data_IF_148433850758
#
_entry.id   IF_148433850758
#
_cell.length_a   1.000
_cell.length_b   1.000
_cell.length_c   1.000
_cell.angle_alpha   90.00
_cell.angle_beta   90.00
_cell.angle_gamma   90.00
#
_symmetry.space_group_name_H-M   'P 1'
#
loop_
_entity.id
_entity.type
_entity.pdbx_description
1 polymer ?
#
# COMPACT_ATOMS: atom_id res chain seq x y z
N UNK A 1 16.34 -20.48 -4.85
CA UNK A 1 14.71 -20.99 -4.64
C UNK A 1 14.07 -19.01 -4.85
N UNK A 2 13.24 -18.74 -5.38
CA UNK A 2 12.42 -17.69 -5.69
C UNK A 2 11.72 -17.06 -4.06
N UNK A 3 12.07 -16.08 -4.43
CA UNK A 3 11.56 -15.37 -3.07
C UNK A 3 9.93 -14.61 -3.55
N UNK A 4 9.04 -15.12 -2.80
CA UNK A 4 7.56 -14.72 -2.87
C UNK A 4 7.04 -13.50 -1.55
N UNK A 5 6.58 -12.81 -2.46
CA UNK A 5 5.90 -11.96 -1.29
C UNK A 5 4.39 -11.32 -1.60
N UNK A 6 3.61 -11.44 -0.71
CA UNK A 6 1.70 -11.17 -1.24
C UNK A 6 1.53 -9.93 -0.20
N UNK A 7 0.67 -8.99 -0.93
CA UNK A 7 -0.51 -8.13 -0.47
C UNK A 7 -1.52 -8.71 -1.07
N UNK A 8 -2.67 -7.89 -0.41
CA UNK A 8 -4.20 -8.14 -0.89
C UNK A 8 -4.94 -6.90 -1.36
N UNK A 9 -6.29 -6.88 -1.67
CA UNK A 9 -6.46 -5.75 -1.38
C UNK A 9 -8.48 -6.25 -1.91
N UNK A 10 -9.21 -6.22 -1.47
CA UNK A 10 -10.54 -6.11 -1.61
C UNK A 10 -11.29 -4.88 -1.75
N UNK A 11 -12.55 -4.28 -2.36
CA UNK A 11 -13.57 -3.27 -2.77
C UNK A 11 -14.77 -3.74 -2.76
N UNK A 12 -15.53 -2.91 -2.42
CA UNK A 12 -17.23 -3.36 -2.28
C UNK A 12 -17.91 -1.75 -2.59
N UNK A 13 -18.43 -2.45 -3.69
CA UNK A 13 -19.72 -0.79 -4.10
C UNK A 13 -18.83 -0.17 -5.49
N UNK A 14 -19.65 0.70 -5.32
CA UNK A 14 -19.07 2.17 -7.01
C UNK A 14 -17.53 2.21 -6.59
N UNK A 15 -17.40 3.34 -7.68
CA UNK A 15 -15.69 4.38 -7.76
C UNK A 15 -15.93 5.10 -6.34
N UNK A 16 -16.98 5.68 -6.30
CA UNK A 16 -16.86 7.17 -5.13
C UNK A 16 -17.18 6.82 -3.95
N UNK A 17 -18.46 5.70 -3.70
CA UNK A 17 -18.94 5.91 -2.53
C UNK A 17 -18.54 4.03 -2.20
N UNK A 18 -17.65 3.34 -2.88
CA UNK A 18 -17.35 2.14 -2.53
C UNK A 18 -16.01 2.37 -1.25
N UNK A 19 -15.79 1.06 -0.82
CA UNK A 19 -14.95 1.22 0.22
C UNK A 19 -14.29 -0.14 -0.47
N UNK A 20 -12.92 0.37 0.06
CA UNK A 20 -11.45 -0.69 -0.12
C UNK A 20 -11.08 -1.34 1.55
N UNK A 21 -10.22 -1.74 1.26
CA UNK A 21 -8.88 -2.42 2.31
C UNK A 21 -8.14 -2.67 1.58
N UNK A 22 -6.89 -2.73 2.26
CA UNK A 22 -5.34 -3.19 1.68
C UNK A 22 -5.21 -3.99 3.00
N UNK A 23 -4.36 -4.89 2.47
CA UNK A 23 -3.41 -5.93 3.64
C UNK A 23 -2.37 -6.54 2.99
N UNK A 24 -1.39 -6.74 3.96
CA UNK A 24 -0.07 -7.52 3.56
C UNK A 24 0.13 -9.29 4.24
N UNK A 25 0.87 -9.66 4.12
CA UNK A 25 0.84 -11.16 4.26
C UNK A 25 1.71 -10.85 5.73
N UNK A 26 2.90 -9.75 5.72
CA UNK A 26 3.45 -9.72 7.27
C UNK A 26 2.01 -8.94 8.23
N UNK A 27 1.21 -8.37 8.12
CA UNK A 27 0.24 -7.84 8.72
C UNK A 27 0.38 -6.44 9.42
N UNK A 28 1.47 -6.11 8.81
CA UNK A 28 2.01 -4.54 9.23
C UNK A 28 0.70 -3.54 8.29
N UNK A 29 0.02 -4.02 7.46
CA UNK A 29 -1.52 -3.83 7.07
C UNK A 29 -2.02 -4.78 7.52
N UNK A 30 -2.92 -4.51 8.10
CA UNK A 30 -4.24 -5.47 8.35
C UNK A 30 -5.54 -4.47 7.75
N UNK A 31 -6.54 -5.21 6.75
CA UNK A 31 -7.72 -4.42 6.16
C UNK A 31 -7.67 -2.84 6.33
N UNK A 32 -6.64 -2.01 6.25
CA UNK A 32 -6.64 -0.82 6.11
C UNK A 32 -7.05 0.14 4.64
N UNK A 33 -8.59 0.74 5.40
CA UNK A 33 -9.07 1.25 4.56
C UNK A 33 -8.60 2.25 3.88
N UNK A 34 -9.38 2.29 2.34
CA UNK A 34 -8.33 3.18 1.39
C UNK A 34 -9.71 3.66 0.44
N UNK A 35 -9.84 4.54 -0.05
CA UNK A 35 -11.53 4.91 -0.84
C UNK A 35 -11.01 6.00 -2.06
N UNK A 36 -11.96 6.17 -3.16
CA UNK A 36 -11.72 7.41 -4.03
C UNK A 36 -11.71 8.33 -3.22
N UNK A 37 -11.60 9.12 -1.96
CA UNK A 37 -11.26 10.36 -1.50
C UNK A 37 -10.12 10.70 -0.62
N UNK A 38 -9.61 9.01 -0.28
CA UNK A 38 -8.12 8.74 0.20
C UNK A 38 -7.09 9.49 -0.91
N UNK A 39 -7.59 8.44 -1.79
CA UNK A 39 -6.45 8.46 -3.36
C UNK A 39 -6.72 10.02 -4.11
N UNK A 40 -7.63 10.32 -4.48
CA UNK A 40 -8.22 11.46 -5.15
C UNK A 40 -8.65 13.02 -4.56
N UNK A 41 -9.04 13.07 -3.15
CA UNK A 41 -9.58 13.97 -2.73
C UNK A 41 -8.64 14.82 -1.83
N UNK A 42 -7.47 14.28 -1.77
CA UNK A 42 -6.62 14.66 -0.79
C UNK A 42 -7.09 14.34 0.83
N UNK A 43 -7.70 13.63 0.99
CA UNK A 43 -8.15 13.28 2.37
C UNK A 43 -6.97 12.34 3.14
N UNK A 44 -6.89 12.36 4.28
CA UNK A 44 -5.58 11.73 5.04
C UNK A 44 -6.39 10.41 4.99
N UNK A 45 -5.24 9.40 4.58
CA UNK A 45 -5.49 7.69 4.87
C UNK A 45 -4.97 7.51 3.86
N UNK A 46 -4.96 5.55 3.99
CA UNK A 46 -4.13 4.70 2.78
C UNK A 46 -4.25 4.98 1.01
N UNK A 47 -3.18 5.25 0.44
CA UNK A 47 -3.85 5.18 -1.27
C UNK A 47 -2.39 4.38 -1.74
N UNK A 48 -2.41 3.94 -2.78
CA UNK A 48 -1.79 2.85 -3.50
C UNK A 48 0.22 3.60 -3.23
N UNK A 49 -0.57 5.14 -3.87
CA UNK A 49 1.00 6.04 -4.20
C UNK A 49 1.89 5.59 -2.83
N UNK A 50 1.46 5.96 -1.82
CA UNK A 50 1.99 6.30 -0.34
C UNK A 50 2.63 4.77 -0.45
N UNK A 51 2.13 3.63 -0.99
CA UNK A 51 2.99 2.49 -0.01
C UNK A 51 3.54 1.96 -1.48
N UNK A 52 3.52 2.63 -2.43
CA UNK A 52 4.48 2.78 -3.46
C UNK A 52 5.80 3.61 -3.02
N UNK A 53 6.10 4.56 -2.86
CA UNK A 53 7.04 5.37 -2.04
C UNK A 53 7.77 4.70 -1.34
N UNK A 54 7.11 4.08 -0.23
CA UNK A 54 7.38 3.88 1.16
C UNK A 54 8.08 2.16 0.43
N UNK A 55 7.53 1.73 -0.25
CA UNK A 55 8.63 0.18 -0.63
C UNK A 55 9.52 0.37 -1.71
N UNK A 56 9.43 1.82 -2.13
CA UNK A 56 10.88 2.41 -2.95
C UNK A 56 11.62 3.28 -1.93
N UNK A 57 11.52 3.61 -1.18
CA UNK A 57 12.56 4.47 -0.22
C UNK A 57 13.11 3.32 0.48
N UNK A 58 12.32 2.58 1.10
CA UNK A 58 12.86 1.05 1.98
C UNK A 58 13.76 0.26 0.96
N UNK A 59 13.63 0.02 -0.23
CA UNK A 59 14.46 -1.12 -0.99
C UNK A 59 15.45 0.01 -1.55
N UNK A 60 15.77 1.17 -1.49
CA UNK A 60 16.59 2.19 -2.16
C UNK A 60 17.44 2.58 -1.07
N UNK A 61 16.85 2.65 0.40
CA UNK A 61 17.62 2.67 1.49
C UNK A 61 18.45 1.79 1.98
N UNK A 62 17.99 0.23 1.84
CA UNK A 62 18.46 -0.67 2.23
C UNK A 62 20.11 -0.76 1.05
N UNK A 63 19.88 -0.56 -0.66
CA UNK A 63 20.69 -1.03 -1.35
C UNK A 63 21.99 0.08 -1.09
N UNK A 64 21.56 1.27 -0.58
CA UNK A 64 22.67 2.86 -0.61
C UNK A 64 23.51 1.69 0.66
N UNK A 65 22.96 1.13 1.62
CA UNK A 65 23.59 1.20 2.90
C UNK A 65 24.84 -0.26 2.53
N UNK A 66 24.61 -1.08 1.62
CA UNK A 66 25.13 -2.15 1.02
C UNK A 66 26.43 -1.67 0.17
N UNK A 67 26.41 -0.36 -0.50
CA UNK A 67 27.16 0.07 -1.36
C UNK A 67 28.10 0.77 -0.48
N UNK A 68 27.89 1.21 0.72
CA UNK A 68 28.55 2.18 1.15
C UNK A 68 29.50 1.24 2.43
#
# INVERSE_FOLDING_TARGET
>A
MAIHKKGLAHWEGDLKHGKGTVSTESGALSQQPYGFNTRFEGVKGTNPEELIGAAHAACFSMALSLML
#
